data_IF_001439232782
#
_entry.id   IF_001439232782
#
_cell.length_a   1.000
_cell.length_b   1.000
_cell.length_c   1.000
_cell.angle_alpha   90.00
_cell.angle_beta   90.00
_cell.angle_gamma   90.00
#
_symmetry.space_group_name_H-M   'P 1'
#
loop_
_entity.id
_entity.type
_entity.pdbx_description
1 polymer ?
#
# COMPACT_ATOMS: atom_id res chain seq x y z
N UNK A 1 -1.36 -31.70 -2.56
CA UNK A 1 -2.50 -30.69 -1.88
C UNK A 1 -2.17 -28.97 -2.89
N UNK A 2 -3.32 -28.82 -3.38
CA UNK A 2 -3.63 -27.20 -3.66
C UNK A 2 -4.52 -26.21 -2.57
N UNK A 3 -4.31 -25.50 -1.88
CA UNK A 3 -5.42 -24.64 -1.55
C UNK A 3 -5.27 -23.51 -2.41
N UNK A 4 -6.45 -22.90 -2.61
CA UNK A 4 -7.15 -21.96 -3.18
C UNK A 4 -7.82 -21.03 -2.61
N UNK A 5 -7.75 -19.42 -2.67
CA UNK A 5 -8.47 -18.82 -1.88
C UNK A 5 -8.64 -17.84 -2.66
N UNK A 6 -9.84 -17.13 -2.90
CA UNK A 6 -10.56 -15.84 -3.88
C UNK A 6 -9.80 -14.83 -2.97
N UNK A 7 -9.59 -14.05 -3.86
CA UNK A 7 -8.95 -12.96 -3.73
C UNK A 7 -9.72 -11.69 -3.27
N UNK A 8 -9.45 -10.89 -2.35
CA UNK A 8 -10.80 -9.72 -1.92
C UNK A 8 -11.64 -10.32 -1.74
N UNK A 9 -12.40 -11.59 -1.37
CA UNK A 9 -14.13 -12.03 -1.51
C UNK A 9 -14.54 -11.06 -0.17
N UNK A 10 -13.51 -11.15 0.88
CA UNK A 10 -14.46 -9.85 1.73
C UNK A 10 -15.25 -8.90 1.44
N UNK A 11 -14.37 -8.28 0.90
CA UNK A 11 -14.89 -6.43 -0.13
C UNK A 11 -15.43 -6.62 -1.10
N UNK A 12 -15.96 -7.96 -1.60
CA UNK A 12 -17.37 -8.36 -2.36
C UNK A 12 -18.53 -8.29 -1.57
N UNK A 13 -18.49 -9.21 -0.21
CA UNK A 13 -19.31 -9.33 0.81
C UNK A 13 -19.70 -7.67 1.23
N UNK A 14 -18.66 -7.57 1.54
CA UNK A 14 -19.41 -6.31 2.70
C UNK A 14 -19.90 -4.71 1.17
N UNK A 15 -19.26 -4.80 0.42
CA UNK A 15 -19.53 -4.04 -1.04
C UNK A 15 -20.82 -4.64 -1.47
N UNK A 16 -21.29 -5.75 -1.56
CA UNK A 16 -21.93 -6.46 -3.00
C UNK A 16 -23.21 -7.12 -1.93
N UNK A 17 -22.87 -7.39 -1.16
CA UNK A 17 -24.11 -8.32 0.25
C UNK A 17 -23.40 -9.60 -0.17
N UNK A 18 -23.74 -10.88 1.24
CA UNK A 18 -23.50 -11.90 1.52
C UNK A 18 -24.15 -12.95 0.61
N UNK A 19 -25.42 -12.31 -0.49
CA UNK A 19 -25.95 -13.22 -1.42
C UNK A 19 -25.32 -13.33 -2.75
N UNK A 20 -24.66 -12.36 -3.49
CA UNK A 20 -23.64 -12.25 -4.14
C UNK A 20 -22.54 -12.64 -3.83
N UNK A 21 -21.81 -12.72 -2.84
CA UNK A 21 -20.97 -13.68 -2.17
C UNK A 21 -21.26 -15.01 -2.56
N UNK A 22 -22.17 -15.72 -2.11
CA UNK A 22 -22.71 -17.29 -2.27
C UNK A 22 -22.78 -17.26 -3.26
N UNK A 23 -23.27 -16.60 -4.10
CA UNK A 23 -23.63 -17.16 -5.48
C UNK A 23 -21.98 -16.82 -6.77
N UNK A 24 -21.36 -16.16 -5.94
CA UNK A 24 -19.68 -15.97 -6.68
C UNK A 24 -19.26 -17.35 -6.26
N UNK A 25 -19.33 -18.06 -5.09
CA UNK A 25 -18.82 -19.53 -3.98
C UNK A 25 -19.35 -20.60 -5.32
N UNK A 26 -20.60 -20.63 -5.46
CA UNK A 26 -20.96 -21.65 -6.44
C UNK A 26 -20.57 -21.46 -7.57
N UNK A 27 -20.86 -20.63 -8.26
CA UNK A 27 -20.22 -20.62 -9.70
C UNK A 27 -18.34 -21.07 -9.82
N UNK A 28 -17.66 -20.21 -8.64
CA UNK A 28 -16.36 -20.72 -8.31
C UNK A 28 -16.39 -22.17 -8.56
N UNK A 29 -16.73 -22.82 -7.76
CA UNK A 29 -17.36 -24.02 -7.30
C UNK A 29 -17.58 -24.53 -8.89
N UNK A 30 -18.23 -24.76 -9.73
CA UNK A 30 -18.53 -25.08 -10.78
C UNK A 30 -17.73 -24.88 -11.93
N UNK A 31 -16.96 -23.64 -12.23
CA UNK A 31 -15.75 -23.73 -12.74
C UNK A 31 -14.76 -24.78 -12.49
N UNK A 32 -14.03 -24.92 -10.83
CA UNK A 32 -13.40 -25.47 -10.54
C UNK A 32 -13.30 -26.91 -10.62
N UNK A 33 -14.54 -27.55 -10.76
CA UNK A 33 -15.08 -28.91 -10.69
C UNK A 33 -14.87 -29.02 -12.50
N UNK A 34 -15.18 -28.14 -13.62
CA UNK A 34 -15.05 -28.48 -14.80
C UNK A 34 -13.20 -29.21 -15.07
N UNK A 35 -12.48 -28.29 -14.37
CA UNK A 35 -11.05 -28.64 -13.98
C UNK A 35 -10.77 -29.63 -13.67
N UNK A 36 -11.27 -30.65 -13.09
CA UNK A 36 -11.31 -32.09 -12.48
C UNK A 36 -10.73 -33.00 -13.27
N UNK A 37 -9.85 -34.13 -13.06
CA UNK A 37 -10.53 -35.78 -13.56
C UNK A 37 -11.25 -36.69 -12.25
N UNK A 38 -11.31 -37.45 -12.98
CA UNK A 38 -12.00 -38.44 -12.05
C UNK A 38 -11.83 -39.02 -10.92
N UNK A 39 -10.27 -38.65 -10.60
CA UNK A 39 -9.72 -39.31 -9.28
C UNK A 39 -9.32 -38.14 -8.76
N UNK A 40 -9.63 -36.65 -9.20
CA UNK A 40 -9.25 -35.43 -7.95
C UNK A 40 -10.18 -35.13 -7.17
N UNK A 41 -10.39 -34.43 -6.46
CA UNK A 41 -10.69 -34.14 -5.11
C UNK A 41 -11.03 -32.61 -4.86
N UNK A 42 -11.83 -32.04 -5.03
CA UNK A 42 -12.21 -30.39 -4.60
C UNK A 42 -13.06 -30.69 -3.65
N UNK A 43 -12.92 -29.88 -2.25
CA UNK A 43 -13.79 -29.07 -1.52
C UNK A 43 -13.42 -27.88 -1.23
N UNK A 44 -14.44 -27.78 -0.59
CA UNK A 44 -14.70 -26.43 -0.38
C UNK A 44 -14.38 -26.71 1.55
N UNK A 45 -13.51 -25.60 2.13
CA UNK A 45 -12.55 -25.76 3.06
C UNK A 45 -13.17 -24.98 3.96
N UNK A 46 -13.34 -23.75 4.13
CA UNK A 46 -14.04 -22.89 4.64
C UNK A 46 -14.08 -21.50 4.11
N UNK A 47 -15.32 -20.43 4.27
CA UNK A 47 -15.41 -19.17 3.59
C UNK A 47 -15.00 -18.94 2.01
N UNK A 48 -14.18 -18.35 2.00
CA UNK A 48 -13.70 -18.51 0.00
C UNK A 48 -12.34 -19.14 -0.02
N UNK A 49 -12.11 -20.54 0.95
CA UNK A 49 -11.34 -21.22 0.52
C UNK A 49 -11.48 -22.53 -0.09
N UNK A 50 -10.95 -22.96 -1.11
CA UNK A 50 -10.95 -24.33 -2.00
C UNK A 50 -9.56 -25.49 -1.55
N UNK A 51 -10.23 -26.79 -1.37
CA UNK A 51 -8.95 -27.45 -1.54
C UNK A 51 -8.81 -28.11 -2.54
N UNK A 52 -8.35 -29.11 -3.17
CA UNK A 52 -7.98 -30.06 -4.23
C UNK A 52 -6.84 -31.08 -3.59
N UNK A 53 -7.26 -32.16 -4.07
CA UNK A 53 -6.39 -33.20 -3.84
C UNK A 53 -6.06 -34.07 -5.37
N UNK A 54 -4.40 -34.31 -5.59
CA UNK A 54 -4.41 -34.42 -7.28
C UNK A 54 -3.85 -35.94 -6.92
N UNK A 55 -4.75 -36.96 -7.25
CA UNK A 55 -4.10 -38.30 -7.22
C UNK A 55 -3.51 -38.83 -8.30
N UNK A 56 -1.97 -39.87 -7.95
CA UNK A 56 -1.48 -39.90 -9.40
C UNK A 56 -0.45 -39.26 -10.06
N UNK A 57 0.04 -37.91 -9.63
CA UNK A 57 0.84 -36.86 -10.18
C UNK A 57 1.69 -37.05 -9.27
N UNK A 58 2.65 -37.23 -9.94
CA UNK A 58 4.02 -37.27 -9.23
C UNK A 58 4.68 -36.14 -9.24
N UNK A 59 4.43 -35.09 -10.19
CA UNK A 59 5.59 -34.44 -10.73
C UNK A 59 5.33 -32.64 -9.90
N UNK A 60 5.69 -32.22 -9.64
CA UNK A 60 5.69 -30.45 -9.64
C UNK A 60 5.13 -30.31 -10.83
N UNK A 61 5.31 -30.54 -12.16
CA UNK A 61 4.81 -29.93 -13.19
C UNK A 61 3.44 -30.11 -13.73
N UNK A 62 3.03 -30.94 -13.39
CA UNK A 62 1.17 -30.97 -13.29
C UNK A 62 0.54 -30.15 -12.28
N UNK A 63 1.58 -30.53 -11.10
CA UNK A 63 0.72 -29.37 -10.12
C UNK A 63 1.32 -28.00 -10.42
N UNK A 64 2.00 -27.05 -11.32
CA UNK A 64 2.11 -26.20 -12.07
C UNK A 64 0.71 -26.03 -12.93
N UNK A 65 0.68 -26.97 -13.90
CA UNK A 65 -0.42 -26.73 -14.55
C UNK A 65 -1.79 -26.91 -14.40
N UNK A 66 -2.31 -27.47 -13.28
CA UNK A 66 -3.34 -27.21 -12.89
C UNK A 66 -3.40 -25.64 -11.88
N UNK A 67 -2.59 -25.45 -11.16
CA UNK A 67 -2.29 -24.09 -10.82
C UNK A 67 -2.79 -23.06 -11.92
N UNK A 68 -2.43 -22.85 -12.86
CA UNK A 68 -2.56 -21.96 -14.03
C UNK A 68 -3.75 -22.41 -14.81
N UNK A 69 -3.98 -23.31 -15.01
CA UNK A 69 -5.84 -23.66 -15.33
C UNK A 69 -6.49 -23.28 -14.63
N UNK A 70 -6.29 -23.41 -12.93
CA UNK A 70 -7.51 -22.61 -11.84
C UNK A 70 -7.45 -21.09 -11.92
N UNK A 71 -5.82 -20.70 -12.03
CA UNK A 71 -6.11 -19.05 -11.75
C UNK A 71 -6.44 -18.35 -13.72
N UNK A 72 -6.34 -18.88 -14.93
CA UNK A 72 -6.76 -18.99 -15.91
C UNK A 72 -8.71 -19.32 -16.09
N UNK A 73 -9.33 -20.02 -15.61
CA UNK A 73 -10.21 -20.16 -14.50
C UNK A 73 -11.17 -18.88 -14.52
N UNK A 74 -10.44 -18.20 -13.88
CA UNK A 74 -10.87 -16.84 -12.91
C UNK A 74 -10.94 -15.86 -14.03
N UNK A 75 -10.35 -15.72 -15.32
CA UNK A 75 -10.23 -14.53 -16.03
C UNK A 75 -11.10 -14.15 -17.04
N UNK A 76 -12.49 -15.26 -17.10
CA UNK A 76 -13.99 -14.95 -17.33
C UNK A 76 -14.41 -14.20 -16.23
N UNK A 77 -14.94 -13.03 -16.74
CA UNK A 77 -16.06 -12.19 -15.58
C UNK A 77 -16.97 -13.41 -15.17
N UNK A 78 -17.61 -13.17 -13.86
CA UNK A 78 -18.58 -13.77 -13.61
C UNK A 78 -20.10 -13.26 -13.57
N UNK A 79 -21.01 -13.79 -14.23
CA UNK A 79 -22.05 -12.98 -14.20
C UNK A 79 -23.41 -13.26 -13.26
N UNK A 80 -23.40 -11.80 -12.82
CA UNK A 80 -24.34 -12.08 -11.24
C UNK A 80 -25.27 -11.52 -11.83
N UNK A 81 -26.07 -11.36 -12.83
CA UNK A 81 -26.94 -10.80 -13.37
C UNK A 81 -26.34 -10.58 -14.65
N UNK A 82 -27.99 -9.44 -15.51
CA UNK A 82 -27.91 -9.57 -16.95
C UNK A 82 -27.30 -8.32 -17.30
N UNK A 83 -26.72 -7.00 -16.11
CA UNK A 83 -26.11 -6.01 -16.32
C UNK A 83 -24.95 -6.10 -15.04
N UNK A 84 -24.44 -6.88 -14.48
CA UNK A 84 -23.39 -7.09 -13.47
C UNK A 84 -22.52 -8.20 -13.63
N UNK A 85 -20.96 -7.70 -14.01
CA UNK A 85 -19.94 -8.90 -13.77
C UNK A 85 -19.57 -8.69 -12.54
N UNK A 86 -18.59 -10.03 -12.09
CA UNK A 86 -17.83 -9.42 -11.21
C UNK A 86 -16.78 -10.11 -12.14
N UNK A 87 -15.71 -9.49 -11.76
CA UNK A 87 -14.00 -9.96 -12.19
C UNK A 87 -13.38 -10.82 -10.79
N UNK A 88 -12.54 -11.98 -10.60
CA UNK A 88 -12.18 -12.66 -9.45
C UNK A 88 -10.81 -12.64 -9.53
N UNK A 89 -9.76 -12.87 -9.13
CA UNK A 89 -8.64 -13.37 -8.98
C UNK A 89 -8.61 -14.21 -7.55
N UNK A 90 -7.68 -15.42 -7.71
CA UNK A 90 -7.23 -16.16 -6.59
C UNK A 90 -5.87 -16.51 -6.14
N UNK A 91 -5.67 -16.57 -5.21
CA UNK A 91 -4.05 -17.31 -4.34
C UNK A 91 -4.14 -18.91 -4.51
N UNK A 92 -2.84 -19.91 -5.14
CA UNK A 92 -2.87 -21.15 -4.81
C UNK A 92 -1.41 -21.58 -3.80
N UNK A 93 -1.62 -21.90 -2.89
CA UNK A 93 -0.93 -22.44 -1.95
C UNK A 93 -0.89 -24.26 -2.68
N UNK A 94 0.87 -24.99 -2.93
CA UNK A 94 1.35 -26.05 -3.51
C UNK A 94 2.27 -26.68 -2.48
N UNK A 95 1.17 -28.01 -1.48
CA UNK A 95 2.13 -29.02 -0.88
C UNK A 95 2.27 -30.56 -1.53
N UNK A 96 3.34 -30.83 -1.70
CA UNK A 96 3.66 -32.31 -2.32
C UNK A 96 3.89 -33.34 -1.47
N UNK A 97 2.83 -34.71 -1.39
CA UNK A 97 3.47 -35.47 -0.62
C UNK A 97 4.45 -36.43 -1.35
N UNK A 98 5.46 -36.90 -0.52
CA UNK A 98 6.04 -36.92 0.82
C UNK A 98 6.66 -35.67 0.88
N UNK A 99 7.08 -35.12 0.41
CA UNK A 99 8.21 -33.83 0.32
C UNK A 99 7.68 -32.69 1.69
N UNK A 100 6.81 -32.28 1.60
CA UNK A 100 6.05 -31.26 2.39
C UNK A 100 5.23 -31.47 3.36
N UNK A 101 5.09 -32.67 3.52
CA UNK A 101 4.05 -33.76 4.77
C UNK A 101 3.49 -35.31 4.28
N UNK A 102 4.09 -35.64 5.51
CA UNK A 102 3.01 -37.29 5.26
C UNK A 102 1.81 -37.65 5.41
N UNK A 103 1.03 -37.10 6.04
CA UNK A 103 0.00 -36.97 7.08
C UNK A 103 -0.95 -35.94 6.26
N UNK A 104 -2.61 -36.04 6.69
CA UNK A 104 -3.30 -35.07 5.76
C UNK A 104 -3.09 -33.48 6.28
N UNK A 105 -2.92 -33.47 7.78
CA UNK A 105 -2.98 -32.26 8.79
C UNK A 105 -1.71 -31.31 8.45
N UNK A 106 -0.71 -32.14 7.70
CA UNK A 106 0.56 -31.45 7.74
C UNK A 106 0.52 -30.45 6.45
N UNK A 107 -0.44 -31.38 5.10
CA UNK A 107 -0.10 -31.38 3.87
C UNK A 107 -1.09 -30.00 3.89
N UNK A 108 -2.32 -29.59 4.45
CA UNK A 108 -3.40 -29.05 4.31
C UNK A 108 -2.51 -27.81 5.28
N UNK A 109 -2.26 -27.73 6.19
CA UNK A 109 -1.53 -26.48 6.98
C UNK A 109 -0.06 -26.43 6.57
N UNK A 110 -0.21 -26.81 5.35
CA UNK A 110 1.41 -26.24 4.62
C UNK A 110 1.08 -25.68 3.37
N UNK A 111 0.21 -26.20 2.93
CA UNK A 111 -0.45 -25.85 1.29
C UNK A 111 -1.26 -24.58 1.58
N UNK A 112 -1.93 -24.19 3.07
CA UNK A 112 -2.36 -23.35 3.30
C UNK A 112 -1.59 -22.29 3.72
N UNK A 113 -0.52 -22.29 4.41
CA UNK A 113 1.06 -21.29 4.53
C UNK A 113 1.29 -21.04 3.28
N UNK A 114 1.69 -21.64 2.19
CA UNK A 114 1.99 -21.29 0.89
C UNK A 114 0.98 -20.62 0.08
N UNK A 115 -0.70 -21.00 0.27
CA UNK A 115 -1.52 -19.75 -0.35
C UNK A 115 -1.69 -18.45 -0.03
N UNK A 116 -1.43 -18.45 1.86
CA UNK A 116 -1.56 -16.78 2.43
C UNK A 116 0.36 -16.38 1.68
N UNK A 117 0.92 -17.03 1.60
CA UNK A 117 2.24 -16.50 1.07
C UNK A 117 2.09 -15.66 -0.31
N UNK A 118 1.13 -16.74 -0.96
CA UNK A 118 1.08 -16.16 -2.50
C UNK A 118 -0.16 -14.82 -2.91
N UNK A 119 -0.49 -15.15 -1.76
CA UNK A 119 -1.62 -13.60 -1.58
C UNK A 119 -0.94 -12.51 -0.98
N UNK A 120 -0.21 -12.48 -0.17
CA UNK A 120 0.75 -11.61 0.07
C UNK A 120 1.50 -11.16 -1.10
N UNK A 121 2.13 -12.15 -1.73
CA UNK A 121 3.38 -11.97 -3.04
C UNK A 121 2.58 -11.17 -4.11
N UNK A 122 1.62 -10.54 -4.21
CA UNK A 122 0.49 -9.71 -5.10
C UNK A 122 -0.69 -9.97 -5.55
N UNK A 123 -0.70 -11.83 -5.12
CA UNK A 123 -2.16 -12.20 -5.32
C UNK A 123 -2.04 -12.78 -6.63
N UNK A 124 -3.45 -13.27 -6.97
CA UNK A 124 -3.74 -13.69 -8.65
C UNK A 124 -2.37 -14.93 -9.35
N UNK A 125 -1.78 -15.73 -8.09
CA UNK A 125 -0.39 -15.97 -8.33
C UNK A 125 -0.53 -17.50 -7.38
N UNK A 126 0.05 -18.09 -7.77
CA UNK A 126 0.74 -19.64 -6.96
C UNK A 126 2.14 -19.27 -6.68
N UNK A 127 2.03 -20.31 -5.38
CA UNK A 127 3.45 -20.65 -4.54
C UNK A 127 3.65 -21.69 -4.44
N UNK A 128 4.61 -23.10 -4.21
CA UNK A 128 4.83 -23.73 -3.56
C UNK A 128 5.00 -23.99 -2.05
N UNK A 129 4.71 -24.45 -1.41
CA UNK A 129 5.18 -24.39 0.19
C UNK A 129 6.90 -24.27 0.24
N UNK A 130 7.41 -23.71 1.35
CA UNK A 130 8.83 -24.14 2.01
C UNK A 130 8.94 -23.99 3.29
N UNK A 131 9.88 -24.42 4.23
CA UNK A 131 10.14 -25.17 5.29
C UNK A 131 10.44 -23.44 6.01
N UNK A 132 10.79 -22.81 4.97
CA UNK A 132 10.78 -21.34 5.54
C UNK A 132 9.59 -20.39 5.73
N UNK A 133 8.83 -20.86 5.18
CA UNK A 133 7.07 -19.81 4.75
C UNK A 133 6.59 -20.61 6.54
N UNK A 134 6.70 -21.55 6.99
CA UNK A 134 6.36 -21.42 8.41
C UNK A 134 7.21 -20.47 9.78
N UNK A 135 7.92 -20.75 9.02
CA UNK A 135 9.52 -19.74 10.00
C UNK A 135 8.52 -18.16 10.21
N UNK A 136 8.57 -17.88 8.71
CA UNK A 136 8.25 -16.43 8.77
C UNK A 136 6.51 -16.23 8.74
N UNK A 137 5.36 -17.31 8.89
CA UNK A 137 4.17 -16.93 9.19
C UNK A 137 4.22 -16.54 10.47
N UNK A 138 5.18 -17.79 11.46
CA UNK A 138 5.23 -17.62 12.93
C UNK A 138 6.11 -16.41 13.63
N UNK A 139 6.85 -15.27 12.84
CA UNK A 139 7.59 -14.28 12.85
C UNK A 139 6.21 -13.35 12.50
N UNK A 140 5.78 -12.98 11.78
CA UNK A 140 4.68 -12.41 11.24
C UNK A 140 3.60 -12.34 12.21
N UNK A 141 2.89 -13.16 12.81
CA UNK A 141 2.01 -13.38 13.46
C UNK A 141 2.62 -12.76 15.25
N UNK A 142 3.85 -13.38 15.56
CA UNK A 142 4.67 -12.21 16.40
C UNK A 142 4.74 -10.85 15.99
N UNK A 143 5.02 -10.45 15.60
CA UNK A 143 4.90 -9.02 15.02
C UNK A 143 3.55 -8.64 14.89
N UNK A 144 2.73 -9.06 14.32
CA UNK A 144 1.24 -8.34 14.61
C UNK A 144 0.63 -8.08 15.95
N UNK A 145 1.36 -9.10 16.60
CA UNK A 145 0.98 -9.73 18.17
C UNK A 145 1.44 -8.28 19.27
N UNK A 146 2.58 -7.94 18.32
CA UNK A 146 3.48 -7.18 19.57
C UNK A 146 3.03 -5.56 18.84
N UNK A 147 2.71 -5.28 17.99
CA UNK A 147 2.38 -4.00 17.68
C UNK A 147 1.46 -2.94 18.46
N UNK A 148 0.36 -3.43 19.44
CA UNK A 148 -0.19 -2.80 20.03
C UNK A 148 0.46 -2.61 21.56
N UNK A 149 1.56 -3.29 21.70
CA UNK A 149 2.57 -3.30 23.08
C UNK A 149 3.60 -2.15 22.25
N UNK A 150 3.75 -2.17 21.77
CA UNK A 150 4.98 -1.58 21.12
C UNK A 150 4.57 -0.04 20.63
N UNK A 151 3.16 0.26 20.40
CA UNK A 151 2.77 1.55 20.38
C UNK A 151 2.47 1.92 21.52
N UNK A 152 2.10 0.82 22.70
CA UNK A 152 2.02 1.85 24.01
C UNK A 152 3.60 1.90 24.94
N UNK A 153 4.45 1.01 24.23
CA UNK A 153 5.74 1.02 24.72
C UNK A 153 6.58 2.77 24.05
N UNK A 154 6.29 2.88 23.45
CA UNK A 154 7.37 4.30 22.22
C UNK A 154 7.93 3.75 21.43
N UNK A 155 7.96 1.93 20.85
CA UNK A 155 8.90 1.45 20.28
C UNK A 155 8.86 1.91 18.81
N UNK A 156 7.38 2.44 18.49
CA UNK A 156 7.27 3.23 17.15
C UNK A 156 7.53 4.93 17.26
N UNK A 157 8.62 5.21 16.70
CA UNK A 157 8.88 6.61 16.22
C UNK A 157 8.72 7.35 14.68
N UNK A 158 8.89 8.39 14.40
CA UNK A 158 9.19 9.14 13.14
C UNK A 158 10.14 9.66 12.43
N UNK A 159 10.90 8.84 11.30
CA UNK A 159 11.49 10.00 10.66
C UNK A 159 11.09 10.52 9.40
N UNK A 160 12.09 11.78 9.10
CA UNK A 160 11.63 12.72 8.53
C UNK A 160 12.51 13.15 7.10
N UNK A 161 11.82 13.13 5.92
CA UNK A 161 12.42 13.21 4.71
C UNK A 161 12.47 14.69 4.20
N UNK A 162 13.38 15.44 4.18
CA UNK A 162 13.10 16.69 3.14
C UNK A 162 12.71 16.75 2.04
N UNK A 163 11.96 18.10 1.68
CA UNK A 163 11.39 18.24 0.57
C UNK A 163 11.94 19.22 -0.58
N UNK A 164 12.08 19.36 -1.00
CA UNK A 164 13.39 20.37 -2.20
C UNK A 164 12.18 20.91 -3.06
N UNK A 165 12.03 22.83 -3.59
CA UNK A 165 11.34 22.95 -4.23
C UNK A 165 12.84 23.14 -5.24
N UNK A 166 12.57 23.17 -6.45
CA UNK A 166 13.72 23.69 -7.17
C UNK A 166 14.32 24.73 -7.98
N UNK A 167 12.79 25.27 -8.08
CA UNK A 167 13.38 27.02 -8.42
C UNK A 167 13.65 28.02 -7.35
N UNK A 168 13.50 27.72 -6.08
CA UNK A 168 14.61 28.30 -5.04
C UNK A 168 14.99 27.72 -4.50
N UNK A 169 15.46 26.29 -4.77
CA UNK A 169 16.51 25.49 -3.78
C UNK A 169 16.42 25.48 -2.58
N UNK A 170 14.93 25.60 -2.29
CA UNK A 170 15.28 25.56 -0.68
C UNK A 170 14.02 24.71 -0.46
N UNK A 171 14.37 24.38 1.14
CA UNK A 171 13.75 23.12 1.90
C UNK A 171 12.15 23.42 1.93
N UNK A 172 11.00 23.22 1.54
CA UNK A 172 9.88 23.75 1.58
C UNK A 172 8.86 22.41 2.14
N UNK A 173 9.13 21.31 2.52
CA UNK A 173 8.34 20.38 3.19
C UNK A 173 9.55 19.25 3.95
N UNK A 174 8.04 18.07 4.06
CA UNK A 174 9.52 16.92 4.79
C UNK A 174 8.29 16.32 4.93
N UNK A 175 8.48 14.58 4.84
CA UNK A 175 7.65 13.24 4.50
C UNK A 175 8.11 13.00 6.18
N UNK A 176 6.86 12.51 6.79
CA UNK A 176 7.16 11.59 7.98
C UNK A 176 6.70 10.46 7.93
N UNK A 177 7.97 9.66 8.17
CA UNK A 177 8.07 8.08 7.67
C UNK A 177 8.03 7.44 9.17
N UNK A 178 6.80 6.40 9.24
CA UNK A 178 7.08 5.53 10.01
C UNK A 178 7.68 4.72 10.48
N UNK A 179 8.64 4.26 11.75
CA UNK A 179 9.93 3.43 11.89
C UNK A 179 9.40 2.67 12.89
N UNK A 180 10.17 1.15 13.21
CA UNK A 180 9.36 0.81 14.19
C UNK A 180 10.90 0.03 14.75
N UNK A 181 11.25 0.20 16.41
CA UNK A 181 12.49 -0.59 16.62
C UNK A 181 11.52 -1.75 17.74
N UNK A 182 11.86 -2.81 17.46
CA UNK A 182 10.97 -3.80 18.08
C UNK A 182 11.78 -4.26 19.56
N UNK A 183 11.68 -4.31 20.43
CA UNK A 183 13.14 -4.65 21.29
C UNK A 183 13.75 -5.80 21.11
N UNK A 184 13.17 -6.81 20.48
CA UNK A 184 14.09 -8.05 20.38
C UNK A 184 14.70 -7.81 19.13
N UNK A 185 13.72 -7.95 18.33
CA UNK A 185 14.39 -7.93 16.60
C UNK A 185 14.45 -7.00 16.11
N UNK A 186 15.32 -5.66 16.86
CA UNK A 186 15.82 -4.57 16.15
C UNK A 186 14.61 -3.43 15.39
N UNK A 187 15.26 -2.70 14.90
CA UNK A 187 14.41 -2.40 13.20
C UNK A 187 14.13 -2.97 12.28
N UNK A 188 12.61 -2.94 12.27
CA UNK A 188 11.37 -3.38 11.45
C UNK A 188 11.56 -2.16 10.51
N UNK A 189 11.25 -3.12 9.06
CA UNK A 189 10.96 -2.12 8.06
C UNK A 189 9.66 -2.27 7.84
N UNK A 190 9.27 -0.46 7.31
CA UNK A 190 7.95 -0.36 6.71
C UNK A 190 7.29 -1.75 5.94
N UNK A 191 8.03 -2.12 5.41
CA UNK A 191 7.24 -2.83 4.12
C UNK A 191 7.14 -4.29 4.62
N UNK A 192 7.33 -4.30 6.07
CA UNK A 192 7.16 -5.63 6.75
C UNK A 192 5.84 -5.66 7.45
N UNK A 193 5.79 -4.24 8.34
CA UNK A 193 4.54 -4.61 9.57
C UNK A 193 3.34 -3.39 8.71
N UNK A 194 3.40 -2.81 7.70
CA UNK A 194 2.51 -1.68 7.61
C UNK A 194 1.40 -2.74 7.17
N UNK A 195 2.12 -3.59 6.34
CA UNK A 195 0.78 -4.65 5.35
C UNK A 195 0.17 -5.65 6.53
N UNK A 196 1.26 -5.50 7.96
CA UNK A 196 -0.07 -6.51 8.63
C UNK A 196 -0.70 -5.19 9.55
N UNK A 197 -0.41 -4.24 9.95
CA UNK A 197 -1.31 -3.50 10.17
C UNK A 197 -2.51 -3.18 9.68
N UNK A 198 -2.34 -3.12 8.26
CA UNK A 198 -3.53 -3.09 7.27
C UNK A 198 -4.64 -4.10 7.74
N UNK A 199 -3.94 -5.49 7.50
CA UNK A 199 -4.40 -6.49 7.39
C UNK A 199 -5.31 -7.26 8.88
N UNK A 200 -4.71 -6.69 10.03
CA UNK A 200 -5.27 -6.55 11.40
C UNK A 200 -5.98 -5.51 11.83
N UNK A 201 -6.06 -4.24 10.72
CA UNK A 201 -6.65 -3.51 11.23
C UNK A 201 -6.33 -2.22 12.38
N UNK A 202 -5.17 -2.72 12.86
CA UNK A 202 -4.17 -2.19 13.82
C UNK A 202 -3.90 -0.67 13.14
N UNK A 203 -3.97 -0.39 11.86
CA UNK A 203 -3.26 0.88 11.22
C UNK A 203 -4.09 1.93 11.60
N UNK A 204 -5.38 1.73 11.71
CA UNK A 204 -5.82 2.92 12.12
C UNK A 204 -5.67 3.35 13.70
N UNK A 205 -4.91 2.88 13.92
CA UNK A 205 -4.58 3.16 15.74
C UNK A 205 -3.22 3.65 15.43
N UNK A 206 -2.56 3.11 14.54
CA UNK A 206 -1.33 3.40 14.01
C UNK A 206 -0.69 5.02 13.32
N UNK A 207 -2.10 4.76 12.64
CA UNK A 207 -1.96 6.00 11.79
C UNK A 207 -2.47 7.51 12.41
N UNK A 208 -3.45 7.20 13.60
CA UNK A 208 -3.95 8.13 14.31
C UNK A 208 -2.71 9.12 14.96
N UNK A 209 -2.31 7.65 15.69
CA UNK A 209 -0.39 8.01 16.41
C UNK A 209 0.36 8.71 15.42
N UNK A 210 0.64 8.27 14.21
CA UNK A 210 1.54 9.07 13.14
C UNK A 210 1.20 10.23 13.12
N UNK A 211 -0.33 10.79 12.36
CA UNK A 211 -1.14 12.09 12.28
C UNK A 211 -0.56 12.99 13.17
N UNK A 212 -1.25 12.34 14.58
CA UNK A 212 -0.80 13.83 15.41
C UNK A 212 0.95 13.63 16.00
N UNK A 213 1.63 12.77 16.07
CA UNK A 213 2.63 12.96 16.35
C UNK A 213 3.66 14.17 15.36
N UNK A 214 2.97 13.85 14.16
CA UNK A 214 3.71 14.35 12.98
C UNK A 214 3.12 15.94 12.99
N UNK A 215 1.98 16.39 13.47
CA UNK A 215 1.48 17.74 13.80
C UNK A 215 1.99 18.23 14.75
N UNK A 216 2.34 17.49 16.04
CA UNK A 216 3.04 18.08 17.02
C UNK A 216 4.63 18.41 17.17
N UNK A 217 5.06 17.90 16.48
CA UNK A 217 6.57 17.79 16.13
C UNK A 217 6.51 19.14 15.01
N UNK A 218 6.02 19.35 14.27
CA UNK A 218 6.18 20.28 13.40
C UNK A 218 5.87 21.57 14.28
N UNK A 219 4.59 21.42 14.86
CA UNK A 219 4.29 23.05 15.52
C UNK A 219 5.52 22.76 16.94
N UNK A 220 5.93 22.31 17.03
CA UNK A 220 7.21 22.20 18.02
C UNK A 220 8.24 22.74 17.62
N UNK A 221 8.61 22.30 16.20
CA UNK A 221 10.11 23.33 15.36
C UNK A 221 9.35 24.61 15.04
N UNK A 222 7.86 24.95 14.78
CA UNK A 222 8.22 26.40 14.51
C UNK A 222 7.99 27.24 15.96
N UNK A 223 8.02 26.51 16.57
CA UNK A 223 7.74 27.02 18.42
C UNK A 223 9.84 27.41 18.36
N UNK A 224 10.44 26.45 17.72
CA UNK A 224 11.82 26.58 18.14
C UNK A 224 12.64 27.51 17.01
N UNK A 225 11.77 28.20 16.13
CA UNK A 225 12.44 29.25 15.41
C UNK A 225 12.44 28.64 13.70
N UNK A 226 12.48 27.20 13.87
CA UNK A 226 12.34 26.54 12.45
C UNK A 226 11.87 27.47 11.68
N UNK A 227 11.91 27.65 10.39
CA UNK A 227 10.79 28.20 8.97
C UNK A 227 9.90 27.00 9.07
N UNK A 228 8.33 27.86 8.76
CA UNK A 228 6.93 27.16 8.62
C UNK A 228 7.39 26.35 7.27
N UNK A 229 7.63 25.19 7.42
CA UNK A 229 8.04 24.01 6.08
C UNK A 229 6.51 22.59 6.64
N UNK A 230 6.24 22.37 5.31
CA UNK A 230 4.74 21.61 5.20
C UNK A 230 5.39 19.71 5.89
N UNK A 231 4.61 19.33 6.48
CA UNK A 231 4.61 18.54 6.73
C UNK A 231 3.79 17.21 6.25
N UNK A 232 4.07 16.15 5.45
CA UNK A 232 3.30 14.95 4.64
C UNK A 232 3.04 13.91 5.41
N UNK A 233 1.72 13.25 5.59
CA UNK A 233 1.67 12.11 6.30
C UNK A 233 1.26 11.34 5.51
N UNK A 234 1.28 10.14 5.32
CA UNK A 234 1.00 9.12 4.87
C UNK A 234 -0.46 8.01 5.52
N UNK A 235 -1.77 8.18 4.58
CA UNK A 235 -2.76 8.14 5.27
C UNK A 235 -3.23 6.88 3.99
N UNK A 236 -3.09 5.43 5.03
CA UNK A 236 -4.00 4.34 4.42
C UNK A 236 -5.27 4.19 4.74
N UNK A 237 -5.58 3.38 3.07
CA UNK A 237 -7.27 3.50 3.16
C UNK A 237 -8.28 2.74 4.12
N UNK A 238 -8.01 2.15 4.58
CA UNK A 238 -8.73 2.08 6.02
C UNK A 238 -8.60 2.51 7.11
N UNK A 239 -7.92 3.54 6.95
CA UNK A 239 -7.83 4.54 8.14
C UNK A 239 -8.77 5.55 7.28
N UNK A 240 -8.45 6.13 5.52
CA UNK A 240 -9.35 6.69 5.21
C UNK A 240 -10.75 6.95 5.26
N UNK A 241 -11.22 5.79 5.24
CA UNK A 241 -12.47 4.65 4.94
C UNK A 241 -13.51 5.22 6.26
N UNK A 242 -12.48 5.73 7.76
CA UNK A 242 -13.33 5.50 8.65
C UNK A 242 -14.47 6.90 9.17
N UNK A 243 -15.53 6.59 9.93
CA UNK A 243 -16.20 7.02 9.75
C UNK A 243 -15.40 8.70 10.25
N UNK A 244 -14.98 8.59 11.30
CA UNK A 244 -14.46 9.93 12.81
C UNK A 244 -13.12 10.31 11.78
N UNK A 245 -12.54 9.99 10.40
CA UNK A 245 -11.20 10.03 9.98
C UNK A 245 -10.81 12.19 10.00
N UNK A 246 -12.08 12.48 9.11
CA UNK A 246 -11.85 14.09 9.40
C UNK A 246 -11.98 14.58 10.46
N UNK A 247 -12.51 14.13 11.70
CA UNK A 247 -12.57 14.38 13.05
C UNK A 247 -11.41 14.20 13.94
N UNK A 248 -10.52 13.18 13.46
CA UNK A 248 -9.24 12.98 13.86
C UNK A 248 -8.44 14.02 13.48
N UNK A 249 -8.05 14.10 12.17
CA UNK A 249 -7.40 15.45 11.46
C UNK A 249 -7.64 16.92 12.36
N UNK A 250 -9.09 17.44 12.36
CA UNK A 250 -9.67 18.37 12.92
C UNK A 250 -9.20 18.09 14.21
N UNK A 251 -8.98 16.82 14.80
CA UNK A 251 -8.59 17.28 16.82
C UNK A 251 -6.86 17.33 16.37
N UNK A 252 -6.57 16.89 15.66
CA UNK A 252 -4.61 16.84 15.77
C UNK A 252 -4.72 17.96 15.32
N UNK A 253 -4.82 18.75 14.32
CA UNK A 253 -4.35 20.21 14.24
C UNK A 253 -4.83 21.29 15.45
N UNK A 254 -5.94 21.16 15.95
CA UNK A 254 -6.46 22.02 17.29
C UNK A 254 -6.03 21.61 18.27
N UNK A 255 -5.35 20.14 18.71
CA UNK A 255 -4.60 20.04 19.74
C UNK A 255 -2.56 20.93 19.83
N UNK A 256 -2.47 20.07 18.66
CA UNK A 256 -0.96 20.67 17.99
C UNK A 256 -1.08 21.98 18.11
N UNK A 257 -2.03 22.75 17.67
CA UNK A 257 -1.68 24.15 17.15
C UNK A 257 -1.05 24.35 15.75
N UNK A 258 -1.03 23.59 15.05
CA UNK A 258 -0.37 23.50 13.68
C UNK A 258 -1.24 24.35 13.15
N UNK A 259 -1.20 25.21 11.53
CA UNK A 259 -1.70 25.84 10.74
C UNK A 259 -2.13 24.76 10.12
N UNK A 260 -3.51 24.75 10.09
CA UNK A 260 -3.72 23.55 9.30
C UNK A 260 -3.10 23.65 7.31
N UNK A 261 -2.81 24.56 6.87
CA UNK A 261 -1.93 24.68 5.85
C UNK A 261 -0.56 23.98 5.52
N UNK A 262 -0.04 23.74 6.47
CA UNK A 262 1.25 23.13 7.05
C UNK A 262 0.92 21.72 6.91
N UNK A 263 -0.26 21.44 6.81
CA UNK A 263 -0.55 19.63 7.04
C UNK A 263 -0.50 18.89 5.23
N UNK A 264 0.05 18.48 4.95
CA UNK A 264 -0.41 17.50 3.83
C UNK A 264 -1.14 16.22 3.86
N UNK A 265 -2.00 15.70 3.23
CA UNK A 265 -2.21 14.16 3.42
C UNK A 265 -1.91 13.42 2.38
N UNK A 266 -0.85 12.71 1.83
CA UNK A 266 -0.52 11.56 1.29
C UNK A 266 -1.81 10.35 0.88
N UNK A 267 -2.51 10.47 0.09
CA UNK A 267 -3.10 9.27 -0.45
C UNK A 267 -2.59 8.82 -1.87
N UNK A 268 -2.67 7.07 -1.58
CA UNK A 268 -2.65 6.50 -2.54
C UNK A 268 -3.68 6.51 -3.96
N UNK A 269 -3.52 6.76 -4.76
CA UNK A 269 -4.65 6.74 -6.11
C UNK A 269 -5.71 5.62 -5.86
N UNK A 270 -5.60 4.37 -5.61
CA UNK A 270 -6.40 3.39 -5.97
C UNK A 270 -7.86 3.50 -4.29
N UNK A 271 -7.22 4.04 -3.11
CA UNK A 271 -8.20 5.11 -2.20
C UNK A 271 -9.27 5.88 -2.70
N UNK A 272 -8.85 6.25 -4.20
CA UNK A 272 -9.78 7.43 -4.58
C UNK A 272 -11.03 6.80 -5.68
N UNK A 273 -10.57 5.59 -5.67
CA UNK A 273 -11.28 4.59 -6.80
C UNK A 273 -12.40 3.69 -5.83
N UNK A 274 -12.31 3.63 -5.11
CA UNK A 274 -13.10 2.36 -4.28
C UNK A 274 -14.49 2.97 -3.97
N UNK A 275 -15.05 4.04 -3.68
CA UNK A 275 -16.31 5.18 -3.73
C UNK A 275 -15.48 6.60 -3.57
N UNK A 276 -15.59 6.54 -5.10
CA UNK A 276 -15.24 8.19 -5.41
C UNK A 276 -16.53 9.71 -5.15
N UNK A 277 -17.65 9.01 -4.98
CA UNK A 277 -18.43 10.13 -3.66
C UNK A 277 -18.26 10.67 -2.51
N UNK A 278 -17.76 9.35 -2.03
CA UNK A 278 -17.75 9.58 -0.31
C UNK A 278 -16.14 10.06 -0.15
N UNK A 279 -15.23 9.39 -1.29
CA UNK A 279 -13.89 10.55 -0.99
C UNK A 279 -13.89 11.45 -1.42
N UNK A 280 -14.99 11.98 -2.24
CA UNK A 280 -14.62 13.40 -3.01
C UNK A 280 -14.99 14.50 -1.88
N UNK A 281 -16.07 13.78 -0.80
CA UNK A 281 -17.27 14.45 -0.23
C UNK A 281 -15.98 14.92 1.46
N UNK A 282 -15.25 13.67 1.64
CA UNK A 282 -14.14 14.08 2.91
C UNK A 282 -12.99 14.75 2.31
N UNK A 283 -12.42 14.29 1.25
CA UNK A 283 -11.72 15.74 0.47
C UNK A 283 -12.25 17.63 0.32
N UNK A 284 -13.29 17.43 0.25
CA UNK A 284 -13.64 18.74 0.57
C UNK A 284 -13.83 19.54 1.71
N UNK A 285 -14.14 18.42 2.72
CA UNK A 285 -14.21 18.79 3.72
C UNK A 285 -12.86 19.11 4.56
N UNK A 286 -12.12 18.70 3.94
CA UNK A 286 -10.09 18.61 4.56
C UNK A 286 -9.64 20.12 3.55
N UNK A 287 -10.27 20.07 2.69
CA UNK A 287 -9.60 21.40 1.74
C UNK A 287 -10.33 22.75 2.66
N UNK A 288 -12.03 22.75 3.11
CA UNK A 288 -12.11 23.69 3.62
C UNK A 288 -11.26 23.75 5.01
N UNK A 289 -10.79 22.72 5.86
CA UNK A 289 -10.18 22.98 6.92
C UNK A 289 -8.96 23.90 6.57
N UNK A 290 -8.73 23.70 5.21
CA UNK A 290 -7.10 24.19 5.17
C UNK A 290 -6.15 23.22 4.41
N UNK A 291 -6.22 22.33 4.51
CA UNK A 291 -5.23 21.14 4.92
C UNK A 291 -4.69 20.66 2.78
N UNK A 292 -3.48 20.67 2.90
CA UNK A 292 -3.18 19.89 1.37
C UNK A 292 -3.26 18.62 1.18
N UNK A 293 -3.01 18.51 0.30
CA UNK A 293 -3.93 16.83 -0.67
C UNK A 293 -3.16 17.26 -1.55
N UNK A 294 -1.83 15.55 -1.46
CA UNK A 294 -1.43 15.13 -2.45
C UNK A 294 -2.04 13.79 -2.63
N UNK A 295 -1.47 13.22 -3.89
CA UNK A 295 -1.61 11.75 -4.51
C UNK A 295 -0.46 10.99 -4.68
N UNK A 296 -0.41 10.26 -4.04
CA UNK A 296 1.05 9.15 -3.96
C UNK A 296 0.78 8.22 -4.83
N UNK A 297 2.20 7.88 -5.10
CA UNK A 297 2.51 5.59 -5.99
C UNK A 297 2.09 6.48 -7.40
N UNK A 298 1.75 7.87 -7.74
CA UNK A 298 0.78 8.20 -9.53
C UNK A 298 2.07 7.05 -10.55
N UNK A 299 0.56 6.62 -11.29
CA UNK A 299 1.36 5.73 -12.16
C UNK A 299 1.65 4.42 -12.12
N UNK A 300 1.88 4.25 -10.90
CA UNK A 300 1.53 2.42 -10.56
C UNK A 300 0.19 1.56 -10.98
N UNK A 301 -1.29 2.91 -10.97
CA UNK A 301 -2.24 1.54 -11.14
C UNK A 301 -2.90 2.26 -12.35
N UNK A 302 -4.06 1.56 -12.25
CA UNK A 302 -5.06 2.23 -13.63
C UNK A 302 -5.76 3.48 -12.90
N UNK A 303 -5.21 4.47 -13.57
CA UNK A 303 -5.37 6.02 -13.45
C UNK A 303 -6.57 6.14 -14.21
N UNK A 304 -7.69 6.49 -13.95
CA UNK A 304 -8.81 6.95 -14.48
C UNK A 304 -8.60 8.86 -14.44
N UNK A 305 -8.16 9.29 -15.30
CA UNK A 305 -8.10 10.36 -15.95
C UNK A 305 -8.80 11.64 -15.22
N UNK A 306 -10.52 11.28 -15.84
CA UNK A 306 -11.62 11.60 -15.82
C UNK A 306 -11.81 11.82 -14.18
N UNK A 307 -11.67 11.42 -13.14
CA UNK A 307 -11.39 11.77 -12.08
C UNK A 307 -10.95 12.34 -11.12
N UNK A 308 -9.74 12.16 -11.82
CA UNK A 308 -8.51 13.28 -11.14
C UNK A 308 -8.71 14.60 -10.33
N UNK A 309 -9.02 15.41 -12.36
CA UNK A 309 -9.99 16.81 -12.35
C UNK A 309 -10.37 17.00 -11.39
N UNK A 310 -11.33 16.28 -10.93
CA UNK A 310 -12.65 16.56 -10.10
C UNK A 310 -12.43 16.55 -8.20
N UNK A 311 -11.20 15.93 -8.26
CA UNK A 311 -10.27 15.85 -6.86
C UNK A 311 -9.51 17.01 -6.62
N UNK A 312 -10.15 18.02 -5.29
CA UNK A 312 -9.70 19.03 -4.49
C UNK A 312 -8.29 19.11 -4.22
N UNK A 313 -6.97 18.42 -5.02
CA UNK A 313 -5.78 18.59 -5.02
C UNK A 313 -4.97 19.47 -5.02
N UNK A 314 -3.80 19.59 -4.32
CA UNK A 314 -2.67 20.11 -4.40
C UNK A 314 -1.55 19.85 -5.07
N UNK A 315 -1.12 18.69 -4.60
CA UNK A 315 -0.09 18.02 -5.18
C UNK A 315 -0.23 16.48 -5.97
N UNK A 316 0.77 15.90 -6.58
CA UNK A 316 0.93 14.56 -7.30
C UNK A 316 2.42 14.36 -7.09
N UNK A 317 2.81 13.30 -6.25
CA UNK A 317 4.02 12.59 -6.34
C UNK A 317 4.30 11.66 -7.12
N UNK A 318 5.38 11.58 -8.37
CA UNK A 318 5.85 10.85 -9.25
C UNK A 318 6.36 9.61 -8.43
N UNK A 319 5.97 8.34 -8.72
CA UNK A 319 6.70 7.14 -7.63
C UNK A 319 8.02 6.98 -8.43
N UNK A 320 9.21 6.78 -7.33
CA UNK A 320 10.59 5.98 -7.24
C UNK A 320 10.86 5.11 -8.31
N UNK A 321 9.85 4.09 -8.76
CA UNK A 321 9.88 3.24 -10.16
C UNK A 321 10.21 3.76 -11.17
N UNK A 322 9.76 5.44 -11.78
CA UNK A 322 9.98 5.55 -12.51
C UNK A 322 11.22 6.86 -12.66
N UNK A 323 11.38 7.25 -11.39
CA UNK A 323 12.71 8.12 -11.52
C UNK A 323 13.71 6.93 -11.30
N UNK A 324 13.95 5.87 -10.56
CA UNK A 324 14.93 5.09 -10.95
C UNK A 324 15.76 4.80 -12.15
N UNK A 325 14.96 4.34 -12.99
CA UNK A 325 15.30 3.66 -14.12
C UNK A 325 15.32 5.38 -15.57
N UNK A 326 15.03 6.62 -14.73
CA UNK A 326 14.76 7.63 -15.71
C UNK A 326 15.53 7.91 -16.71
N UNK A 327 16.77 7.28 -16.98
CA UNK A 327 18.08 7.94 -17.52
C UNK A 327 18.46 7.18 -18.86
N UNK A 328 17.87 5.32 -18.41
CA UNK A 328 18.34 4.18 -19.03
C UNK A 328 16.89 3.47 -19.54
N UNK A 329 15.79 3.77 -18.85
CA UNK A 329 14.55 3.94 -19.59
C UNK A 329 13.76 4.25 -20.24
N UNK A 330 13.44 4.37 -21.97
CA UNK A 330 13.28 5.54 -22.62
C UNK A 330 11.20 5.63 -22.18
N UNK A 331 10.67 4.66 -21.72
CA UNK A 331 9.57 4.22 -21.26
C UNK A 331 9.16 5.01 -20.24
N UNK A 332 9.97 4.84 -19.27
CA UNK A 332 10.03 5.36 -17.77
C UNK A 332 9.91 7.15 -18.21
N UNK A 333 11.28 7.72 -18.39
CA UNK A 333 11.32 9.02 -19.40
C UNK A 333 10.17 9.81 -19.59
N UNK A 334 8.92 8.94 -20.72
CA UNK A 334 8.50 9.32 -20.95
C UNK A 334 6.77 9.35 -20.05
N UNK A 335 6.80 8.33 -19.50
CA UNK A 335 5.73 8.44 -18.09
C UNK A 335 5.93 9.65 -17.07
N UNK A 336 7.43 10.00 -16.92
CA UNK A 336 7.59 10.92 -16.38
C UNK A 336 7.49 12.46 -16.74
N UNK A 337 7.43 12.67 -17.83
CA UNK A 337 7.21 13.80 -18.73
C UNK A 337 5.89 13.92 -18.75
N UNK A 338 5.06 13.17 -19.19
CA UNK A 338 3.49 12.83 -19.13
C UNK A 338 2.93 13.28 -18.19
N UNK A 339 3.50 12.42 -16.80
CA UNK A 339 3.00 12.76 -15.37
C UNK A 339 3.04 14.36 -15.07
N UNK A 340 4.34 15.35 -15.51
CA UNK A 340 4.47 16.36 -14.97
C UNK A 340 3.57 17.60 -15.93
N UNK A 341 3.48 16.84 -17.43
CA UNK A 341 2.53 18.02 -18.02
C UNK A 341 1.19 18.04 -18.01
N UNK A 342 0.39 16.51 -17.44
CA UNK A 342 -0.79 16.68 -17.24
C UNK A 342 -0.74 17.16 -16.13
N UNK A 343 0.01 17.23 -14.73
CA UNK A 343 -0.31 17.49 -13.24
C UNK A 343 -0.12 19.01 -13.70
N UNK A 344 0.67 19.56 -14.47
CA UNK A 344 0.73 21.36 -14.36
C UNK A 344 -1.09 21.53 -15.22
N UNK A 345 -1.35 20.89 -16.11
CA UNK A 345 -2.26 21.05 -17.21
C UNK A 345 -3.67 21.07 -16.25
N UNK A 346 -3.41 20.31 -14.74
CA UNK A 346 -4.04 20.53 -13.74
C UNK A 346 -3.93 21.60 -12.70
N UNK A 347 -3.06 22.28 -12.80
CA UNK A 347 -2.98 22.86 -11.93
C UNK A 347 -2.33 22.41 -10.55
N UNK A 348 -1.68 21.07 -11.09
CA UNK A 348 -1.37 20.77 -9.40
C UNK A 348 0.59 21.28 -9.17
N UNK A 349 0.82 20.86 -8.24
CA UNK A 349 2.47 20.88 -8.19
C UNK A 349 3.17 19.43 -8.47
N UNK A 350 4.12 19.11 -8.55
CA UNK A 350 4.83 17.98 -9.11
C UNK A 350 6.08 17.61 -7.93
N UNK A 351 6.02 16.71 -7.24
CA UNK A 351 7.04 16.49 -6.81
C UNK A 351 7.51 14.87 -7.30
N UNK A 352 8.96 14.23 -7.28
CA UNK A 352 9.50 13.43 -7.78
C UNK A 352 9.95 12.66 -6.64
N UNK A 353 10.10 11.51 -6.62
CA UNK A 353 10.54 10.40 -5.15
C UNK A 353 11.63 9.82 -6.06
N UNK A 354 12.49 9.55 -4.49
CA UNK A 354 13.67 8.38 -5.11
C UNK A 354 14.79 9.20 -6.02
N UNK A 355 14.93 10.41 -6.39
CA UNK A 355 15.63 11.58 -6.99
C UNK A 355 17.22 10.64 -5.79
N UNK A 356 18.48 10.67 -6.65
CA UNK A 356 19.56 9.54 -5.82
C UNK A 356 20.66 10.15 -6.42
N UNK A 357 21.00 10.74 -7.89
CA UNK A 357 21.67 10.84 -8.78
C UNK A 357 21.33 12.49 -8.93
N UNK A 358 22.65 13.56 -9.37
CA UNK A 358 22.25 14.63 -9.76
C UNK A 358 22.16 14.70 -11.13
N UNK A 359 22.11 13.95 -11.91
CA UNK A 359 21.80 13.66 -13.41
C UNK A 359 20.26 13.33 -13.78
N UNK A 360 19.78 12.20 -12.38
CA UNK A 360 18.03 12.34 -12.35
C UNK A 360 17.83 14.30 -11.69
N UNK A 361 18.32 14.47 -11.39
CA UNK A 361 17.81 15.62 -10.55
C UNK A 361 18.23 16.82 -11.48
N UNK A 362 19.34 16.86 -12.76
CA UNK A 362 19.23 17.47 -13.89
C UNK A 362 18.44 17.39 -14.81
N UNK A 363 17.76 15.97 -15.03
CA UNK A 363 16.66 15.73 -15.74
C UNK A 363 15.38 15.94 -15.71
N UNK A 364 15.02 15.73 -13.93
CA UNK A 364 13.79 16.63 -13.80
C UNK A 364 13.43 18.23 -13.98
N UNK A 365 14.44 18.94 -13.06
CA UNK A 365 14.41 20.33 -13.53
C UNK A 365 14.57 20.76 -14.92
N UNK A 366 15.19 20.20 -15.89
CA UNK A 366 14.79 20.30 -17.43
C UNK A 366 13.99 20.59 -17.85
N UNK A 367 12.68 19.34 -17.13
CA UNK A 367 11.29 19.32 -17.72
C UNK A 367 10.64 19.56 -16.49
N UNK A 368 10.84 20.71 -15.74
CA UNK A 368 9.84 21.84 -14.96
C UNK A 368 9.49 20.83 -13.95
N UNK A 369 9.89 19.42 -13.44
CA UNK A 369 9.71 19.24 -12.33
C UNK A 369 9.12 20.38 -11.09
N UNK A 370 8.93 20.83 -9.79
CA UNK A 370 8.28 21.74 -9.25
C UNK A 370 9.43 21.27 -8.18
N UNK A 371 9.12 20.21 -7.47
CA UNK A 371 10.22 19.49 -6.14
C UNK A 371 10.24 17.98 -6.26
N UNK A 372 11.42 17.95 -5.72
CA UNK A 372 11.84 16.74 -5.40
C UNK A 372 12.11 16.01 -3.85
N UNK A 373 11.96 14.61 -3.93
CA UNK A 373 12.28 13.64 -2.15
C UNK A 373 13.62 12.75 -2.57
N UNK A 374 14.64 12.49 -2.27
CA UNK A 374 15.30 11.19 -2.44
C UNK A 374 16.79 11.35 -1.34
N UNK A 375 17.60 10.21 -1.86
CA UNK A 375 18.46 10.19 -0.89
C UNK A 375 19.84 11.41 -1.40
N UNK A 376 19.17 11.84 -2.95
CA UNK A 376 20.82 13.07 -3.48
C UNK A 376 20.04 14.01 -2.56
N UNK A 377 19.09 14.13 -1.92
CA UNK A 377 18.73 15.46 -0.86
C UNK A 377 19.06 15.24 0.08
N UNK A 378 19.01 14.11 0.62
CA UNK A 378 18.86 13.39 2.36
C UNK A 378 18.40 12.00 2.77
N UNK A 379 18.83 11.22 3.38
CA UNK A 379 18.13 10.23 3.84
C UNK A 379 17.38 10.59 4.76
N UNK A 380 15.94 9.40 5.36
CA UNK A 380 15.05 9.90 6.30
C UNK A 380 15.88 10.25 7.65
N UNK A 381 15.45 11.17 8.16
CA UNK A 381 16.36 11.94 9.73
C UNK A 381 15.97 11.88 10.66
N UNK A 382 16.46 12.13 11.89
CA UNK A 382 15.53 11.85 13.37
C UNK A 382 15.00 13.11 13.16
N UNK A 383 14.43 13.30 14.59
CA UNK A 383 13.92 14.84 14.90
C UNK A 383 15.13 16.18 15.04
N UNK A 384 15.71 15.45 15.56
CA UNK A 384 16.95 16.52 16.07
C UNK A 384 18.00 16.63 14.24
N UNK A 385 18.40 15.78 13.98
CA UNK A 385 18.85 15.70 12.88
C UNK A 385 18.40 16.43 11.63
N UNK A 386 17.31 16.42 11.41
CA UNK A 386 16.40 17.50 10.71
C UNK A 386 16.23 18.75 10.82
N UNK A 387 16.26 19.38 12.10
CA UNK A 387 16.31 20.65 12.54
C UNK A 387 17.72 21.28 12.38
N UNK A 388 18.77 20.38 12.61
CA UNK A 388 20.37 20.65 12.33
C UNK A 388 20.49 21.19 11.53
N UNK A 389 19.85 19.89 9.97
CA UNK A 389 19.97 19.58 8.34
C UNK A 389 19.49 21.13 7.90
N UNK A 390 17.91 21.80 8.16
CA UNK A 390 17.63 22.96 8.03
C UNK A 390 17.98 24.20 8.39
N UNK A 391 18.76 24.10 9.83
CA UNK A 391 19.28 25.44 9.74
C UNK A 391 20.37 25.86 9.34
N UNK A 392 21.42 24.56 9.00
CA UNK A 392 22.66 24.64 8.42
C UNK A 392 22.10 25.08 6.68
N UNK A 393 21.18 24.65 6.41
CA UNK A 393 20.90 25.38 4.88
C UNK A 393 20.84 26.49 5.08
N UNK A 394 19.51 27.13 5.46
CA UNK A 394 19.06 28.29 6.04
C UNK A 394 20.17 29.23 5.97
N UNK A 395 21.72 29.18 6.97
CA UNK A 395 22.47 29.60 6.46
C UNK A 395 23.38 30.18 5.73
N UNK A 396 23.33 28.97 4.95
CA UNK A 396 24.04 29.04 2.92
C UNK A 396 23.33 29.89 2.46
N UNK A 397 22.17 30.25 2.63
CA UNK A 397 20.90 31.49 1.49
C UNK A 397 20.96 32.43 1.94
#
# INVERSE_FOLDING_TARGET
VLFFGLDRFKLINDTMGHEVGDRLLIMTAERLRALLHADDTLCRFGGDVFAFILQGRESKHEAVTMAYRILASLNDPFAINASQQVLLTGSIGIALCPNDGKDPETLLKNAETAMYDAKRGGKNSFRFYSRDMNAQAAEMLALDNSMPTGLANGDFYLHYQPQLDLKSDRVVGMEALLRWRHPELGFISPDRFIPLAEESGFIIKLGEWVLRSACFQNAAWIKEGLPQLRIAVNISGRQFIEPDFVDQVAAALADSGLPPGLLELELTESMLVSDQQQALQRLRVLKKMGVQLAIDDFGTGYSSLSYLKHFPLDRLKIDKSFVNDILVDPDDAAITDAIIAMAHSLKLQVIAEGVETIEQLAFLEDRGCDEIQGYHLSKPLSERDLASFIRARGENQ
#
